data_IF_481332864530
#
_entry.id   IF_481332864530
#
_cell.length_a   1.000
_cell.length_b   1.000
_cell.length_c   1.000
_cell.angle_alpha   90.00
_cell.angle_beta   90.00
_cell.angle_gamma   90.00
#
_symmetry.space_group_name_H-M   'P 1'
#
loop_
_entity.id
_entity.type
_entity.pdbx_description
1 polymer ?
#
# COMPACT_ATOMS: atom_id res chain seq x y z
N UNK A 1 4.90 -12.47 -10.28
CA UNK A 1 4.63 -12.00 -8.96
C UNK A 1 4.41 -10.72 -9.01
N UNK A 2 2.87 -9.81 -9.46
CA UNK A 2 2.36 -8.65 -9.68
C UNK A 2 2.63 -7.38 -8.47
N UNK A 3 3.24 -6.67 -8.83
CA UNK A 3 3.54 -5.53 -7.50
C UNK A 3 2.81 -4.50 -7.96
N UNK A 4 1.70 -3.83 -6.76
CA UNK A 4 0.88 -2.97 -7.08
C UNK A 4 1.30 -1.97 -5.84
N UNK A 5 0.99 -0.27 -6.49
CA UNK A 5 0.77 0.20 -5.92
C UNK A 5 -0.13 0.90 -5.12
N UNK A 6 -0.77 0.79 -4.21
CA UNK A 6 -2.09 1.81 -3.75
C UNK A 6 -1.67 2.93 -3.15
N UNK A 7 -2.04 3.41 -3.46
CA UNK A 7 -2.68 5.10 -2.77
C UNK A 7 -3.70 5.47 -1.77
N UNK A 8 -3.40 6.12 -0.47
CA UNK A 8 -4.41 5.78 0.11
C UNK A 8 -4.96 5.05 0.86
N UNK A 9 -3.82 3.67 1.01
CA UNK A 9 -4.50 2.53 1.31
C UNK A 9 -4.46 2.23 3.02
N UNK A 10 -4.27 3.35 3.74
CA UNK A 10 -5.44 3.28 4.82
C UNK A 10 -6.64 4.14 5.25
N UNK A 11 -7.15 4.34 4.26
CA UNK A 11 -8.50 5.02 4.16
C UNK A 11 -9.31 3.46 4.48
N UNK A 12 -10.44 4.14 4.22
CA UNK A 12 -11.52 3.26 4.22
C UNK A 12 -11.61 2.03 3.02
N UNK A 13 -12.28 2.68 1.65
CA UNK A 13 -11.83 2.04 0.60
C UNK A 13 -10.46 1.26 0.62
N UNK A 14 -9.05 2.03 0.64
CA UNK A 14 -7.89 1.58 0.29
C UNK A 14 -7.65 -0.10 1.10
N UNK A 15 -7.90 0.13 2.42
CA UNK A 15 -7.44 -0.26 3.54
C UNK A 15 -8.51 -2.41 2.95
N UNK A 16 -9.43 -2.04 2.59
CA UNK A 16 -10.26 -3.21 2.19
C UNK A 16 -9.65 -3.97 1.19
N UNK A 17 -9.68 -2.81 -0.43
CA UNK A 17 -8.70 -3.49 -1.65
C UNK A 17 -7.70 -4.05 -1.21
N UNK A 18 -7.04 -3.34 -0.06
CA UNK A 18 -5.55 -4.21 0.34
C UNK A 18 -5.59 -5.39 1.23
N UNK A 19 -6.55 -5.60 1.98
CA UNK A 19 -7.12 -6.89 2.40
C UNK A 19 -7.34 -8.02 1.18
N UNK A 20 -8.40 -7.41 0.89
CA UNK A 20 -8.84 -8.42 -1.08
C UNK A 20 -7.78 -8.66 -1.23
N UNK A 21 -6.61 -7.59 -1.83
CA UNK A 21 -5.65 -8.53 -2.63
C UNK A 21 -4.82 -9.58 -1.95
N UNK A 22 -4.58 -9.45 -0.59
CA UNK A 22 -3.37 -10.51 0.03
C UNK A 22 -4.18 -11.56 0.33
N UNK A 23 -5.64 -11.21 0.58
CA UNK A 23 -6.41 -12.65 1.01
C UNK A 23 -6.59 -13.49 -0.54
N UNK A 24 -6.43 -12.95 -1.72
CA UNK A 24 -7.36 -13.13 -2.88
C UNK A 24 -6.06 -13.68 -3.99
N UNK A 25 -5.45 -12.96 -3.64
CA UNK A 25 -4.14 -12.65 -4.96
C UNK A 25 -2.83 -12.62 -4.49
N UNK A 26 -2.47 -14.06 -3.38
CA UNK A 26 -0.99 -14.89 -3.11
C UNK A 26 -0.25 -14.39 -4.30
N UNK A 27 -0.42 -14.03 -5.17
CA UNK A 27 0.63 -13.73 -5.98
C UNK A 27 1.01 -12.29 -6.61
N UNK A 28 0.24 -11.92 -5.84
CA UNK A 28 0.41 -10.45 -5.63
C UNK A 28 1.54 -9.70 -4.47
N UNK A 29 1.88 -8.70 -4.75
CA UNK A 29 3.03 -7.99 -3.63
C UNK A 29 2.49 -6.44 -3.00
N UNK A 30 1.81 -5.98 -2.42
CA UNK A 30 0.83 -4.41 -2.39
C UNK A 30 1.97 -3.66 -1.96
N UNK A 31 2.87 -2.60 -2.28
CA UNK A 31 3.12 -1.35 -2.03
C UNK A 31 1.94 0.01 -1.56
N UNK A 32 1.64 -0.01 -0.39
CA UNK A 32 0.77 0.62 0.36
C UNK A 32 1.51 2.11 0.83
N UNK A 33 1.43 3.17 -0.15
CA UNK A 33 1.69 4.77 0.31
C UNK A 33 0.51 5.29 0.67
N UNK A 34 0.54 5.79 2.08
CA UNK A 34 -0.01 6.53 2.64
C UNK A 34 0.32 7.93 3.43
N UNK A 35 -0.44 9.08 3.38
CA UNK A 35 0.50 10.39 3.99
C UNK A 35 -0.73 10.34 5.75
N UNK A 36 -1.32 9.50 5.65
CA UNK A 36 -1.89 9.23 7.08
C UNK A 36 -2.29 10.50 7.14
N UNK A 37 -3.40 11.30 6.89
CA UNK A 37 -4.47 12.35 6.73
C UNK A 37 -5.43 12.25 7.50
N UNK A 38 -6.22 12.66 7.92
CA UNK A 38 -7.06 12.77 9.18
C UNK A 38 -8.46 11.02 8.89
N UNK A 39 -8.12 11.18 7.75
CA UNK A 39 -8.95 9.97 6.97
C UNK A 39 -8.43 8.96 6.70
N UNK A 40 -7.06 8.67 6.95
CA UNK A 40 -6.10 7.95 6.98
C UNK A 40 -6.03 6.64 8.50
N UNK A 41 -6.49 5.54 9.01
CA UNK A 41 -6.27 4.98 10.01
C UNK A 41 -5.44 3.30 10.00
N UNK A 42 -4.21 3.82 10.36
CA UNK A 42 -3.34 2.27 11.03
C UNK A 42 -4.24 1.13 11.12
N UNK A 43 -4.97 1.91 11.92
CA UNK A 43 -5.71 0.62 12.60
C UNK A 43 -6.79 -0.81 11.42
N UNK A 44 -6.82 0.34 10.15
CA UNK A 44 -7.30 -0.51 9.53
C UNK A 44 -6.91 -1.26 8.12
N UNK A 45 -5.46 -1.74 8.87
CA UNK A 45 -4.26 -2.22 7.86
C UNK A 45 -3.32 -3.37 9.44
N UNK A 46 -4.21 -3.07 10.88
CA UNK A 46 -3.42 -3.99 11.58
C UNK A 46 -3.52 -5.30 11.75
N UNK A 47 -4.11 -6.53 11.01
CA UNK A 47 -4.44 -7.34 10.96
C UNK A 47 -3.27 -8.20 9.62
N UNK A 48 -2.77 -7.32 9.06
CA UNK A 48 -1.40 -7.42 7.47
C UNK A 48 -0.69 -6.07 7.33
N UNK A 49 -0.44 -5.81 8.55
CA UNK A 49 0.88 -4.62 8.05
C UNK A 49 2.03 -5.33 8.53
N UNK A 50 1.75 -6.38 8.91
CA UNK A 50 3.41 -7.17 8.65
C UNK A 50 3.41 -8.50 7.94
N UNK A 51 2.17 -8.52 7.17
CA UNK A 51 2.12 -9.08 6.22
C UNK A 51 3.07 -9.43 4.84
N UNK A 52 3.60 -10.93 4.95
CA UNK A 52 4.84 -11.13 4.21
C UNK A 52 4.92 -10.36 2.20
N UNK A 53 3.45 -9.90 1.39
CA UNK A 53 3.64 -9.88 0.60
C UNK A 53 2.65 -8.06 0.61
N UNK A 54 2.93 -7.36 2.13
CA UNK A 54 2.28 -5.82 2.16
C UNK A 54 3.74 -5.54 2.49
N UNK A 55 3.79 -3.82 1.85
CA UNK A 55 4.67 -2.89 2.23
C UNK A 55 4.03 -1.69 2.44
N UNK A 56 4.10 -1.27 3.79
CA UNK A 56 3.64 0.30 4.16
C UNK A 56 4.85 0.96 4.08
N UNK A 57 4.84 2.54 3.47
CA UNK A 57 5.06 3.67 2.75
C UNK A 57 4.42 4.75 3.78
N UNK A 58 4.56 5.68 4.62
CA UNK A 58 4.20 6.93 4.87
C UNK A 58 4.96 7.81 4.16
N UNK A 59 3.93 8.62 3.35
CA UNK A 59 4.53 9.57 2.75
C UNK A 59 3.04 10.41 1.58
N UNK A 60 3.34 11.32 1.02
CA UNK A 60 2.89 11.94 -0.02
C UNK A 60 2.60 12.11 -1.42
N UNK A 61 1.63 11.08 -1.99
CA UNK A 61 1.13 10.77 -3.29
C UNK A 61 2.19 12.32 -4.03
N UNK A 62 1.62 13.16 -3.53
CA UNK A 62 2.33 14.73 -4.62
C UNK A 62 3.99 14.97 -4.34
N UNK A 63 4.70 14.03 -3.59
CA UNK A 63 6.00 13.94 -3.52
C UNK A 63 6.23 13.04 -4.75
N UNK A 64 6.52 13.91 -6.50
CA UNK A 64 7.04 13.02 -7.32
C UNK A 64 8.28 12.01 -7.11
N UNK A 65 9.08 12.97 -6.48
CA UNK A 65 10.20 11.79 -6.68
C UNK A 65 10.32 10.83 -5.66
N UNK A 66 9.73 10.99 -4.51
CA UNK A 66 9.24 9.44 -3.56
C UNK A 66 8.85 8.67 -4.37
N UNK A 67 7.82 8.91 -5.49
CA UNK A 67 6.63 8.09 -6.29
C UNK A 67 7.35 7.59 -7.08
N UNK A 68 8.77 7.98 -8.15
CA UNK A 68 9.58 7.27 -8.84
C UNK A 68 10.49 6.31 -7.97
N UNK A 69 10.98 6.96 -7.01
CA UNK A 69 11.74 5.68 -6.02
C UNK A 69 11.15 4.60 -5.79
N UNK A 70 9.62 4.83 -5.31
CA UNK A 70 8.87 3.61 -4.90
C UNK A 70 8.74 2.63 -6.05
N UNK A 71 8.14 3.18 -7.64
CA UNK A 71 8.51 2.57 -8.53
C UNK A 71 9.21 1.75 -8.64
N UNK A 72 10.17 2.53 -9.05
CA UNK A 72 11.51 1.69 -9.36
C UNK A 72 12.28 0.81 -8.17
N UNK A 73 12.24 1.20 -6.77
CA UNK A 73 12.90 0.30 -5.71
C UNK A 73 11.70 -1.12 -5.83
N UNK A 74 10.95 -0.47 -5.81
CA UNK A 74 9.45 -1.91 -5.99
C UNK A 74 9.12 -2.57 -7.19
N UNK A 75 10.29 -2.32 -8.04
CA UNK A 75 9.21 -2.63 -9.90
C UNK A 75 7.96 -2.99 -9.77
N UNK A 76 7.44 -1.97 -9.31
CA UNK A 76 5.86 -1.47 -9.78
C UNK A 76 5.59 -1.82 -11.02
N UNK A 77 4.25 -2.80 -11.62
CA UNK A 77 3.73 -3.01 -12.38
C UNK A 77 2.85 -2.17 -13.63
#
# INVERSE_FOLDING_TARGET
>A
MRRILVTGGAGFIGSNFVRMVLGEHPDCFVVNLDKLTYAGNLENLAEFLEHQNHKFIKGDICDGPLVEQIIDEHQID
#
